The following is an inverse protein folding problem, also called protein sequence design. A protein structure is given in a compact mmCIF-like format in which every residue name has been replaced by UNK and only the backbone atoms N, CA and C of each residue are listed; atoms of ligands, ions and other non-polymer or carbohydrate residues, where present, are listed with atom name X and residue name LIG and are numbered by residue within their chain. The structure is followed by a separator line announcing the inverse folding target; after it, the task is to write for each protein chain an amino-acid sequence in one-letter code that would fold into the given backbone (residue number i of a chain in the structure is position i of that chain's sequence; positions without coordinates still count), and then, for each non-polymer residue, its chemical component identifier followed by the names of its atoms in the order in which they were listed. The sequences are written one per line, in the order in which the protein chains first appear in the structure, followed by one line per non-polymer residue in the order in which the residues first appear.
data_IF_386777616444
#
_entry.id   IF_386777616444
#
_cell.length_a   1.000
_cell.length_b   1.000
_cell.length_c   1.000
_cell.angle_alpha   90.00
_cell.angle_beta   90.00
_cell.angle_gamma   90.00
#
_symmetry.space_group_name_H-M   'P 1'
#
loop_
_entity.id
_entity.type
_entity.pdbx_description
1 polymer ?
#
# COMPACT_ATOMS: atom_id res chain seq x y z
N UNK A 1 6.57 -8.13 3.50
CA UNK A 1 7.14 -6.80 4.02
C UNK A 1 8.23 -6.54 5.07
N UNK A 2 9.53 -5.97 4.79
CA UNK A 2 10.43 -5.64 6.02
C UNK A 2 10.51 -4.20 6.56
N UNK A 3 10.22 -4.20 7.82
CA UNK A 3 9.80 -3.19 8.73
C UNK A 3 11.15 -2.71 9.49
N UNK A 4 11.62 -1.39 8.74
CA UNK A 4 12.23 -0.32 9.08
C UNK A 4 12.75 0.40 10.37
N UNK A 5 11.42 0.39 11.09
CA UNK A 5 11.40 1.52 12.14
C UNK A 5 9.98 1.08 12.87
N UNK A 6 9.94 1.13 13.84
CA UNK A 6 8.64 0.72 14.83
C UNK A 6 8.42 -0.35 15.08
N UNK A 7 6.92 -0.87 15.09
CA UNK A 7 6.48 -1.98 15.58
C UNK A 7 4.82 -2.22 14.35
N UNK A 8 5.14 -3.16 13.36
CA UNK A 8 3.70 -3.51 12.57
C UNK A 8 2.58 -4.00 13.16
N UNK A 9 3.02 -4.59 14.41
CA UNK A 9 2.21 -5.59 15.17
C UNK A 9 1.77 -4.73 16.10
N UNK A 10 2.21 -3.59 16.34
CA UNK A 10 1.52 -2.67 17.92
C UNK A 10 1.56 -1.19 17.63
N UNK A 11 1.83 -0.66 16.10
CA UNK A 11 1.75 0.82 16.26
C UNK A 11 2.38 1.37 15.49
N UNK A 12 2.65 2.68 15.19
CA UNK A 12 2.98 3.08 13.71
C UNK A 12 4.43 2.83 13.25
N UNK A 13 4.81 2.69 12.01
CA UNK A 13 5.57 1.93 11.60
C UNK A 13 6.03 2.40 10.03
N UNK A 14 7.57 2.18 9.72
CA UNK A 14 7.66 2.15 8.39
C UNK A 14 8.35 1.25 7.52
N UNK A 15 8.42 0.77 6.64
CA UNK A 15 8.28 -1.00 5.81
C UNK A 15 8.84 -0.65 4.44
N UNK A 16 9.25 -1.24 3.90
CA UNK A 16 9.44 -1.84 2.68
C UNK A 16 8.92 -2.95 2.40
N UNK A 17 8.03 -3.02 1.06
CA UNK A 17 6.94 -3.78 0.58
C UNK A 17 7.26 -3.79 -0.63
N UNK A 18 7.28 -5.42 -0.95
CA UNK A 18 7.35 -6.02 -2.48
C UNK A 18 5.94 -6.42 -2.80
N UNK A 19 5.11 -5.72 -4.19
CA UNK A 19 4.11 -6.52 -4.43
C UNK A 19 4.98 -7.55 -6.07
N UNK A 20 4.69 -8.53 -6.09
CA UNK A 20 4.94 -9.62 -7.25
C UNK A 20 4.06 -9.01 -8.05
N UNK A 21 4.65 -9.02 -9.53
CA UNK A 21 3.77 -9.36 -11.11
C UNK A 21 2.37 -9.49 -10.70
N UNK A 22 1.31 -8.93 -11.23
CA UNK A 22 0.36 -9.13 -11.21
C UNK A 22 -0.75 -9.33 -9.53
N UNK A 23 0.44 -8.60 -8.81
CA UNK A 23 -0.24 -8.88 -7.33
C UNK A 23 -1.76 -8.40 -7.09
N UNK A 24 -2.26 -8.61 -6.75
CA UNK A 24 -3.64 -8.40 -6.15
C UNK A 24 -4.54 -8.41 -4.76
N UNK A 25 -4.35 -7.60 -4.24
CA UNK A 25 -4.86 -7.00 -2.88
C UNK A 25 -6.02 -7.44 -2.25
N UNK A 26 -7.11 -7.42 -3.37
CA UNK A 26 -8.03 -7.18 -3.58
C UNK A 26 -8.87 -6.26 -2.41
N UNK A 27 -10.19 -5.90 -2.69
CA UNK A 27 -10.90 -4.94 -2.00
C UNK A 27 -10.44 -4.86 -0.33
N UNK A 28 -10.37 -3.94 -0.03
CA UNK A 28 -10.00 -4.05 1.88
C UNK A 28 -9.82 -2.48 2.25
N UNK A 29 -10.09 -2.50 3.56
CA UNK A 29 -9.57 -1.22 4.47
C UNK A 29 -8.35 -1.54 5.21
N UNK A 30 -7.79 -0.31 5.84
CA UNK A 30 -6.75 -0.29 6.76
C UNK A 30 -7.52 0.83 8.00
N UNK A 31 -7.29 0.61 9.33
CA UNK A 31 -7.86 1.57 10.47
C UNK A 31 -6.83 2.42 10.05
N UNK A 32 -5.89 2.35 9.92
CA UNK A 32 -4.86 3.81 10.31
C UNK A 32 -4.07 4.75 8.57
N UNK A 33 -4.23 5.40 8.46
CA UNK A 33 -3.21 6.24 7.40
C UNK A 33 -2.47 5.57 6.83
N UNK A 34 -1.90 5.52 5.72
CA UNK A 34 -1.12 4.87 4.63
C UNK A 34 -0.51 5.83 3.45
N UNK A 35 0.90 5.96 3.76
CA UNK A 35 1.77 6.55 3.17
C UNK A 35 2.50 5.97 1.63
N UNK A 36 2.38 5.75 0.80
CA UNK A 36 3.05 4.87 -0.10
C UNK A 36 3.80 5.91 -0.66
N UNK A 37 5.26 5.27 -0.68
CA UNK A 37 6.21 6.29 -1.87
C UNK A 37 6.87 4.65 -3.00
N UNK A 38 6.91 5.11 -4.35
CA UNK A 38 7.18 3.74 -4.96
C UNK A 38 8.52 4.30 -5.67
N UNK A 39 9.53 3.02 -5.51
CA UNK A 39 11.13 3.06 -5.53
C UNK A 39 11.00 2.32 -6.80
N UNK A 40 10.58 0.88 -7.11
CA UNK A 40 10.35 0.62 -8.59
C UNK A 40 9.20 -0.26 -9.16
N UNK A 41 9.09 0.22 -10.52
CA UNK A 41 7.82 -0.92 -10.75
C UNK A 41 6.90 0.32 -10.99
N UNK A 42 5.33 -0.47 -10.42
CA UNK A 42 3.77 0.70 -9.87
C UNK A 42 2.93 0.24 -9.23
N UNK A 43 2.72 0.73 -8.23
CA UNK A 43 1.89 0.61 -6.91
C UNK A 43 0.26 0.84 -7.68
N UNK A 44 -0.24 0.34 -7.96
CA UNK A 44 -1.68 0.04 -9.00
C UNK A 44 -2.85 0.43 -7.61
N UNK A 45 -4.32 1.39 -7.62
CA UNK A 45 -4.54 2.09 -6.87
C UNK A 45 -5.83 1.95 -7.18
N UNK A 46 -7.29 1.39 -6.37
CA UNK A 46 -8.72 1.82 -7.05
C UNK A 46 -9.26 1.80 -6.33
N UNK A 47 -10.46 2.96 -6.37
CA UNK A 47 -11.73 3.90 -5.30
C UNK A 47 -12.23 4.08 -5.99
N UNK A 48 -13.46 4.42 -5.23
CA UNK A 48 -14.68 5.29 -5.57
C UNK A 48 -14.70 6.09 -6.76
N UNK A 49 -13.30 6.92 -6.24
CA UNK A 49 -13.41 8.39 -7.16
C UNK A 49 -12.23 8.11 -8.28
N UNK A 50 -12.12 6.71 -8.38
CA UNK A 50 -11.07 6.20 -10.08
C UNK A 50 -9.65 5.68 -9.46
N UNK A 51 -9.24 5.43 -10.51
CA UNK A 51 -7.78 4.75 -10.42
C UNK A 51 -6.47 5.80 -10.57
N UNK A 52 -5.38 5.20 -9.98
CA UNK A 52 -3.88 5.45 -10.25
C UNK A 52 -3.01 4.74 -10.43
N UNK A 53 -2.21 5.04 -10.92
CA UNK A 53 -1.13 3.94 -11.07
C UNK A 53 0.15 5.16 -10.70
N UNK A 54 0.83 4.72 -9.86
CA UNK A 54 1.75 5.29 -8.85
C UNK A 54 3.29 4.65 -9.57
N UNK A 55 4.07 5.30 -10.26
CA UNK A 55 5.66 4.89 -10.72
C UNK A 55 6.50 5.57 -9.43
N UNK A 56 7.46 5.21 -10.29
CA UNK A 56 8.89 5.59 -9.59
C UNK A 56 9.22 6.75 -8.92
N UNK A 57 9.46 7.31 -7.20
CA UNK A 57 9.28 8.54 -7.22
C UNK A 57 7.79 9.08 -6.85
N UNK A 58 6.89 8.42 -7.36
CA UNK A 58 5.29 9.17 -6.72
C UNK A 58 5.18 8.81 -5.67
N UNK A 59 3.68 9.39 -5.34
CA UNK A 59 3.48 9.15 -3.63
C UNK A 59 1.90 9.46 -3.67
N UNK A 60 1.55 7.94 -3.03
CA UNK A 60 0.10 8.36 -2.58
C UNK A 60 -0.25 8.40 -0.98
N UNK A 61 -0.89 8.97 -0.46
CA UNK A 61 -1.85 9.32 0.91
C UNK A 61 -2.80 8.35 0.93
N UNK A 62 -3.07 7.13 1.59
CA UNK A 62 -4.55 6.87 2.02
C UNK A 62 -5.01 6.84 3.38
N UNK A 63 -6.20 7.85 3.36
CA UNK A 63 -6.69 7.88 4.80
C UNK A 63 -7.05 6.14 5.21
N UNK A 64 -7.19 6.21 6.50
CA UNK A 64 -7.42 5.05 7.22
C UNK A 64 -8.85 5.23 7.12
N UNK A 65 -10.04 3.59 6.91
CA UNK A 65 -10.75 3.61 6.65
C UNK A 65 -11.25 3.74 5.16
N UNK A 66 -10.46 3.89 4.44
CA UNK A 66 -10.88 4.07 2.94
C UNK A 66 -10.85 2.78 2.63
N UNK A 67 -12.15 2.32 1.51
CA UNK A 67 -12.44 1.69 0.78
C UNK A 67 -11.38 1.47 -0.25
N UNK A 68 -10.68 0.65 -0.93
CA UNK A 68 -9.96 0.25 -1.97
C UNK A 68 -9.05 -0.75 -2.29
N UNK A 69 -8.98 -0.53 -3.73
CA UNK A 69 -7.96 -2.01 -4.20
C UNK A 69 -6.80 -1.37 -4.66
N UNK A 70 -5.51 -2.29 -4.19
CA UNK A 70 -4.17 -2.15 -4.60
C UNK A 70 -3.85 -3.19 -5.07
N UNK A 71 -2.52 -3.11 -6.41
CA UNK A 71 -2.21 -4.34 -6.68
C UNK A 71 -0.77 -3.94 -7.02
N UNK A 72 0.23 -4.73 -8.16
CA UNK A 72 1.48 -4.72 -8.87
C UNK A 72 1.22 -4.63 -10.16
N UNK A 73 2.19 -3.61 -10.87
CA UNK A 73 2.44 -3.68 -12.14
C UNK A 73 1.98 -5.06 -12.54
N UNK A 74 1.74 -5.17 -13.95
CA UNK A 74 1.74 -6.52 -14.42
C UNK A 74 2.98 -7.05 -15.07
N UNK A 75 3.84 -6.28 -15.07
CA UNK A 75 5.27 -6.23 -15.26
C UNK A 75 6.48 -6.82 -14.51
N UNK A 76 6.24 -5.60 -14.16
CA UNK A 76 7.30 -5.26 -12.67
C UNK A 76 6.71 -5.40 -11.33
N UNK A 77 5.53 -5.68 -10.96
CA UNK A 77 5.20 -5.68 -9.61
C UNK A 77 5.22 -4.06 -9.12
N UNK A 78 5.66 -4.14 -7.69
CA UNK A 78 6.15 -2.66 -6.92
C UNK A 78 7.02 -2.86 -6.16
N UNK A 79 8.22 -1.99 -5.83
CA UNK A 79 8.78 -2.02 -4.70
C UNK A 79 8.34 -0.62 -4.36
N UNK A 80 8.20 -0.83 -3.20
CA UNK A 80 7.76 0.99 -2.38
C UNK A 80 8.33 0.59 -1.08
N UNK A 81 8.11 2.19 -0.33
CA UNK A 81 7.97 2.43 0.90
C UNK A 81 6.89 2.87 1.75
N UNK A 82 6.48 2.17 2.54
CA UNK A 82 4.78 2.64 3.63
C UNK A 82 5.52 2.70 4.75
N UNK A 83 4.63 4.39 5.30
CA UNK A 83 4.15 4.30 6.47
C UNK A 83 2.93 4.08 6.70
N UNK A 84 2.80 3.57 7.49
CA UNK A 84 1.37 3.54 8.59
C UNK A 84 1.51 4.25 10.40
N UNK A 85 0.41 4.62 10.33
CA UNK A 85 0.08 5.48 11.34
C UNK A 85 -0.41 4.97 12.93
N UNK A 86 -0.37 3.66 12.04
CA UNK A 86 -0.78 2.74 13.75
C UNK A 86 -0.18 0.93 13.08
N UNK A 87 -0.96 0.35 13.82
CA UNK A 87 -0.11 -1.15 13.50
C UNK A 87 -1.12 -1.92 12.34
N UNK A 88 -0.13 -2.42 11.30
CA UNK A 88 -0.32 -2.94 10.47
C UNK A 88 -1.46 -3.69 9.97
N UNK A 89 -2.57 -3.91 9.42
CA UNK A 89 -3.43 -4.70 9.06
C UNK A 89 -3.92 -4.31 7.66
N UNK A 90 -4.71 -5.38 7.55
CA UNK A 90 -5.88 -5.64 6.01
C UNK A 90 -6.73 -6.03 6.42
N UNK A 91 -8.15 -5.55 5.76
CA UNK A 91 -9.33 -5.41 6.72
C UNK A 91 -10.27 -5.70 5.54
N UNK A 92 -10.39 -7.12 4.83
CA UNK A 92 -11.43 -7.15 3.57
C UNK A 92 -12.72 -7.35 3.57
N UNK A 93 -12.80 -6.45 1.99
CA UNK A 93 -14.73 -5.67 2.15
C UNK A 93 -15.17 -7.12 1.44
N UNK A 94 -16.12 -7.59 1.49
CA UNK A 94 -16.63 -8.45 1.46
C UNK A 94 -18.29 -8.14 0.91
#
# INVERSE_FOLDING_TARGET
MAVLWGDAETGPHGAMTRFVPRFDAGIHTHANDARIVVIKGAYLYKDDAGEKRVGPGDFISIPGGTKHWSGGDENEGALFYNEMAGKFDLIPVM
#
